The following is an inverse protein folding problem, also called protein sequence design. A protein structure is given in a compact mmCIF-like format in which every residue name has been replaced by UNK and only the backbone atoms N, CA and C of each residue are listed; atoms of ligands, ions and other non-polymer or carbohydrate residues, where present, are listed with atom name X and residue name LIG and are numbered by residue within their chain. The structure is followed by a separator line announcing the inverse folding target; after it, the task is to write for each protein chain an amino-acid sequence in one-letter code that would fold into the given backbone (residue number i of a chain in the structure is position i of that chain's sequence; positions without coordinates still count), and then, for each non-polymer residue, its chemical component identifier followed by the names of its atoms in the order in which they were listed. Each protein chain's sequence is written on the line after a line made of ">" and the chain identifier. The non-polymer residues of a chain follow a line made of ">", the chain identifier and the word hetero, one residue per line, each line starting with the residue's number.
data_IF_456567029270
#
_entry.id   IF_456567029270
#
_cell.length_a   1.000
_cell.length_b   1.000
_cell.length_c   1.000
_cell.angle_alpha   90.00
_cell.angle_beta   90.00
_cell.angle_gamma   90.00
#
_symmetry.space_group_name_H-M   'P 1'
#
loop_
_entity.id
_entity.type
_entity.pdbx_description
1 polymer ?
#
# COMPACT_ATOMS: atom_id res chain seq x y z
N UNK A 1 18.52 13.95 -12.35
CA UNK A 1 18.16 13.94 -13.62
C UNK A 1 16.65 15.09 -13.49
N UNK A 2 16.29 15.83 -14.70
CA UNK A 2 15.17 16.94 -14.48
C UNK A 2 13.72 16.33 -14.79
N UNK A 3 12.82 16.79 -13.88
CA UNK A 3 11.42 16.99 -13.86
C UNK A 3 11.01 16.76 -15.35
N UNK A 4 10.11 15.64 -15.61
CA UNK A 4 9.48 15.17 -17.07
C UNK A 4 9.71 14.43 -17.66
N UNK A 5 11.11 14.01 -17.73
CA UNK A 5 12.00 13.34 -18.36
C UNK A 5 11.90 11.74 -18.40
N UNK A 6 10.53 11.47 -17.90
CA UNK A 6 10.37 9.68 -18.06
C UNK A 6 10.97 8.86 -16.93
N UNK A 7 11.60 9.43 -15.65
CA UNK A 7 12.51 8.93 -14.88
C UNK A 7 11.60 7.65 -14.19
N UNK A 8 10.36 7.63 -13.73
CA UNK A 8 9.56 6.62 -13.04
C UNK A 8 9.63 4.96 -14.03
N UNK A 9 8.69 5.79 -14.92
CA UNK A 9 8.73 4.54 -16.47
C UNK A 9 9.66 3.85 -16.44
N UNK A 10 11.28 4.86 -16.92
CA UNK A 10 12.11 4.31 -16.55
C UNK A 10 12.98 3.52 -15.27
N UNK A 11 12.71 3.79 -14.48
CA UNK A 11 13.21 3.28 -12.87
C UNK A 11 12.18 1.68 -12.89
N UNK A 12 10.78 1.88 -13.15
CA UNK A 12 9.97 0.64 -13.28
C UNK A 12 10.29 -0.51 -13.88
N UNK A 13 10.30 0.01 -15.11
CA UNK A 13 10.83 -1.15 -16.29
C UNK A 13 11.94 -1.85 -15.62
N UNK A 14 13.51 -1.12 -15.14
CA UNK A 14 14.02 -1.73 -14.94
C UNK A 14 14.00 -2.92 -13.57
N UNK A 15 13.52 -1.97 -12.97
CA UNK A 15 13.20 -3.11 -11.49
C UNK A 15 12.09 -4.17 -12.07
N UNK A 16 10.99 -4.13 -12.25
CA UNK A 16 10.36 -5.00 -13.02
C UNK A 16 10.76 -5.86 -13.78
N UNK A 17 11.87 -5.69 -14.69
CA UNK A 17 12.73 -6.49 -15.50
C UNK A 17 13.19 -7.27 -14.51
N UNK A 18 13.83 -6.88 -13.67
CA UNK A 18 14.96 -7.29 -12.89
C UNK A 18 14.29 -8.44 -11.84
N UNK A 19 13.18 -8.31 -11.67
CA UNK A 19 12.20 -9.34 -10.12
C UNK A 19 11.69 -10.42 -11.18
N UNK A 20 11.81 -9.85 -12.87
CA UNK A 20 11.54 -11.06 -13.40
C UNK A 20 12.53 -12.38 -13.79
N UNK A 21 13.68 -11.81 -14.17
CA UNK A 21 14.39 -11.87 -14.25
C UNK A 21 15.30 -13.10 -13.11
N UNK A 22 15.34 -12.19 -11.92
CA UNK A 22 16.00 -12.88 -10.54
C UNK A 22 15.42 -12.78 -9.49
N UNK A 23 14.07 -13.53 -9.30
CA UNK A 23 12.37 -13.63 -8.54
C UNK A 23 13.47 -13.79 -7.02
N UNK A 24 14.73 -14.57 -7.31
CA UNK A 24 15.29 -14.98 -5.96
C UNK A 24 16.43 -14.02 -5.23
N UNK A 25 16.55 -12.76 -6.57
CA UNK A 25 17.28 -11.90 -5.40
C UNK A 25 16.49 -10.35 -5.41
N UNK A 26 15.34 -10.78 -5.77
CA UNK A 26 14.39 -9.26 -6.06
C UNK A 26 12.84 -9.87 -5.57
N UNK A 27 12.38 -9.91 -4.73
CA UNK A 27 11.12 -9.99 -3.81
C UNK A 27 10.20 -8.89 -4.39
N UNK A 28 10.77 -7.46 -4.02
CA UNK A 28 9.67 -6.86 -3.68
C UNK A 28 10.42 -5.48 -3.90
N UNK A 29 9.96 -4.35 -4.44
CA UNK A 29 9.86 -3.32 -4.90
C UNK A 29 8.58 -2.06 -4.08
N UNK A 30 10.12 -1.30 -3.10
CA UNK A 30 9.00 -0.42 -1.88
C UNK A 30 9.02 1.32 -2.77
N UNK A 31 8.11 1.86 -3.46
CA UNK A 31 7.95 2.72 -3.54
C UNK A 31 7.57 3.91 -2.87
N UNK A 32 8.57 4.90 -2.74
CA UNK A 32 8.13 6.16 -1.89
C UNK A 32 7.88 7.03 -2.53
N UNK A 33 7.19 7.91 -2.34
CA UNK A 33 6.30 9.52 -2.98
C UNK A 33 6.06 10.23 -1.75
N UNK A 34 5.98 11.71 -2.36
CA UNK A 34 5.49 12.63 -0.90
C UNK A 34 4.06 12.61 -1.13
N UNK A 35 3.24 12.86 -2.46
CA UNK A 35 2.15 13.32 -2.42
C UNK A 35 0.89 12.02 -3.04
N UNK A 36 -0.23 12.74 -2.73
CA UNK A 36 -1.03 11.17 -3.03
C UNK A 36 -1.03 11.37 -4.80
N UNK A 37 -1.31 12.15 -5.46
CA UNK A 37 -1.10 12.56 -6.97
C UNK A 37 0.23 11.85 -7.49
N UNK A 38 0.95 12.19 -6.78
CA UNK A 38 2.83 11.20 -7.10
C UNK A 38 2.15 10.04 -7.13
N UNK A 39 1.39 9.09 -6.21
CA UNK A 39 1.27 8.02 -6.03
C UNK A 39 0.51 7.51 -7.18
N UNK A 40 -0.40 8.54 -7.50
CA UNK A 40 -1.74 7.57 -8.23
C UNK A 40 -0.85 7.82 -9.54
N UNK A 41 -0.02 9.05 -10.04
CA UNK A 41 0.63 8.77 -11.15
C UNK A 41 1.37 7.86 -11.26
N UNK A 42 2.09 7.28 -10.37
CA UNK A 42 2.57 6.72 -10.03
C UNK A 42 2.10 4.64 -10.41
N UNK A 43 1.08 4.67 -10.28
CA UNK A 43 0.24 3.26 -9.97
C UNK A 43 -0.19 3.05 -11.41
N UNK A 44 -0.60 4.55 -12.01
CA UNK A 44 -1.41 4.70 -13.43
C UNK A 44 0.06 4.03 -14.64
N UNK A 45 0.87 4.44 -13.88
CA UNK A 45 2.33 4.17 -14.87
C UNK A 45 2.75 2.81 -14.92
N UNK A 46 2.70 2.09 -13.69
CA UNK A 46 3.17 0.89 -13.87
C UNK A 46 2.19 -0.05 -14.21
N UNK A 47 0.53 0.22 -14.11
CA UNK A 47 -0.35 0.04 -14.83
C UNK A 47 0.15 -0.01 -16.19
N UNK A 48 0.44 0.84 -17.26
CA UNK A 48 0.63 1.03 -18.55
C UNK A 48 1.85 0.25 -19.03
N UNK A 49 2.91 -0.22 -18.07
CA UNK A 49 4.54 -1.20 -17.85
C UNK A 49 3.65 -2.50 -17.93
N UNK A 50 1.86 -2.98 -17.36
CA UNK A 50 1.76 -4.56 -17.19
C UNK A 50 0.96 -4.44 -18.48
N UNK A 51 0.61 -3.67 -18.64
CA UNK A 51 -0.23 -3.93 -20.44
C UNK A 51 0.71 -3.88 -21.57
N UNK A 52 1.67 -3.06 -21.41
CA UNK A 52 2.49 -3.07 -22.56
C UNK A 52 3.50 -4.23 -22.06
N UNK A 53 3.39 -4.82 -21.79
CA UNK A 53 4.32 -6.46 -21.36
C UNK A 53 3.52 -7.09 -21.31
N UNK A 54 2.39 -7.41 -21.21
CA UNK A 54 1.43 -8.35 -21.89
C UNK A 54 0.80 -8.62 -23.55
N UNK A 55 0.97 -6.84 -24.01
CA UNK A 55 1.09 -7.12 -25.16
C UNK A 55 2.17 -7.60 -25.83
N UNK A 56 3.08 -7.48 -25.42
CA UNK A 56 4.80 -7.74 -26.35
C UNK A 56 4.79 -8.96 -25.93
N UNK A 57 4.57 -9.79 -24.76
CA UNK A 57 5.21 -11.10 -25.05
C UNK A 57 3.80 -12.46 -24.40
N UNK A 58 2.45 -11.36 -24.84
CA UNK A 58 1.32 -12.45 -24.73
C UNK A 58 1.49 -12.97 -22.51
N UNK A 59 1.99 -12.73 -22.24
CA UNK A 59 2.12 -13.45 -20.85
C UNK A 59 1.50 -12.20 -19.74
N UNK A 60 0.71 -12.69 -18.54
CA UNK A 60 0.13 -11.61 -17.74
C UNK A 60 1.81 -11.38 -17.00
N UNK A 61 1.91 -10.13 -16.71
CA UNK A 61 3.44 -9.87 -15.45
C UNK A 61 2.97 -10.38 -14.37
N UNK A 62 2.32 -10.92 -13.67
CA UNK A 62 1.48 -11.70 -12.84
C UNK A 62 2.42 -10.94 -11.04
N UNK A 63 2.17 -9.96 -11.68
CA UNK A 63 2.84 -8.54 -10.63
C UNK A 63 1.80 -8.44 -9.44
N UNK A 64 1.80 -8.50 -8.23
CA UNK A 64 0.41 -7.50 -7.53
C UNK A 64 1.13 -6.22 -7.25
N UNK A 65 0.49 -5.10 -7.81
CA UNK A 65 0.98 -3.83 -7.08
C UNK A 65 -0.17 -3.34 -5.99
N UNK A 66 -0.30 -2.50 -5.16
CA UNK A 66 -0.91 -2.06 -4.17
C UNK A 66 -0.24 -0.45 -3.64
N UNK A 67 -1.11 0.42 -3.84
CA UNK A 67 -1.09 2.05 -3.38
C UNK A 67 -1.61 1.57 -1.47
N UNK A 68 -0.56 2.29 -1.15
CA UNK A 68 -1.21 2.20 0.18
C UNK A 68 -1.56 4.12 0.50
N UNK A 69 -2.13 4.27 1.33
CA UNK A 69 -2.21 5.69 1.72
C UNK A 69 -3.20 5.78 3.37
N UNK A 70 -3.43 7.12 3.93
CA UNK A 70 -4.26 7.28 5.21
C UNK A 70 -5.84 6.13 5.40
N UNK A 71 -5.96 6.25 6.46
CA UNK A 71 -7.58 5.90 6.72
C UNK A 71 -8.65 6.52 5.93
N UNK A 72 -8.24 7.89 6.23
CA UNK A 72 -9.17 8.92 5.57
C UNK A 72 -9.04 8.85 3.65
N UNK A 73 -8.37 8.58 2.95
CA UNK A 73 -8.11 8.08 1.69
C UNK A 73 -8.72 6.57 1.31
N UNK A 74 -9.02 5.72 2.25
CA UNK A 74 -9.50 4.23 1.70
C UNK A 74 -10.21 4.10 2.71
N UNK A 75 -11.47 5.08 3.68
CA UNK A 75 -12.35 4.84 4.49
C UNK A 75 -13.67 4.46 3.61
N UNK A 76 -14.06 3.33 3.55
CA UNK A 76 -15.82 3.50 3.15
C UNK A 76 -16.97 3.42 4.27
N UNK A 77 -16.86 3.42 5.29
CA UNK A 77 -17.59 3.21 5.98
C UNK A 77 -18.86 4.76 6.52
N UNK A 78 -20.20 4.48 6.20
CA UNK A 78 -21.00 6.01 5.86
C UNK A 78 -20.95 6.72 6.79
N UNK A 79 -19.90 6.28 7.84
CA UNK A 79 -20.33 8.05 8.81
C UNK A 79 -18.81 8.77 9.29
N UNK A 80 -17.76 7.35 8.90
CA UNK A 80 -16.23 7.54 9.55
C UNK A 80 -15.94 8.42 7.93
N UNK A 81 -16.35 7.74 6.73
CA UNK A 81 -15.63 8.65 5.78
C UNK A 81 -16.14 10.08 5.47
N UNK A 82 -16.95 10.89 6.10
CA UNK A 82 -17.41 11.82 6.05
C UNK A 82 -16.77 12.69 6.81
N UNK A 83 -15.92 12.45 7.49
CA UNK A 83 -14.76 12.93 8.16
C UNK A 83 -13.25 13.80 7.51
N UNK A 84 -13.51 15.30 7.95
CA UNK A 84 -12.64 15.70 6.70
C UNK A 84 -10.83 15.26 7.60
N UNK A 85 -11.30 15.53 8.58
CA UNK A 85 -10.00 15.69 9.41
C UNK A 85 -9.80 13.66 9.73
N UNK A 86 -8.32 13.70 9.21
CA UNK A 86 -7.18 12.34 9.31
C UNK A 86 -8.02 11.59 10.83
N UNK A 87 -7.02 13.06 12.06
CA UNK A 87 -7.51 12.25 13.10
C UNK A 87 -8.49 12.02 13.79
N UNK A 88 -9.60 12.62 13.26
CA UNK A 88 -10.78 12.42 13.58
C UNK A 88 -11.33 10.70 12.69
N UNK A 89 -11.07 11.09 12.15
CA UNK A 89 -11.01 9.57 10.95
C UNK A 89 -10.69 8.55 11.71
N UNK A 90 -9.14 8.48 12.04
CA UNK A 90 -8.43 7.82 13.01
C UNK A 90 -8.95 7.11 14.41
N UNK A 91 -9.41 8.32 15.23
CA UNK A 91 -10.03 7.80 16.30
C UNK A 91 -11.49 7.35 16.46
N UNK A 92 -11.90 7.76 14.84
CA UNK A 92 -13.51 7.01 15.01
C UNK A 92 -13.27 5.48 14.66
N UNK A 93 -12.65 4.98 14.07
CA UNK A 93 -12.01 3.74 13.08
C UNK A 93 -11.27 3.24 14.42
N UNK A 94 -11.03 3.78 15.55
CA UNK A 94 -10.64 3.30 16.66
C UNK A 94 -11.24 2.44 17.32
N UNK A 95 -12.43 3.55 17.60
CA UNK A 95 -13.61 3.44 18.48
C UNK A 95 -14.53 2.34 17.62
N UNK A 96 -14.84 2.05 16.76
CA UNK A 96 -14.99 0.81 16.15
C UNK A 96 -14.49 -0.96 15.93
N UNK A 97 -12.89 -0.68 16.03
CA UNK A 97 -12.08 -1.78 15.55
C UNK A 97 -11.38 -2.28 16.54
N UNK A 98 -11.29 -1.22 17.77
CA UNK A 98 -10.59 -1.99 18.80
C UNK A 98 -10.74 -3.28 19.42
N UNK A 99 -9.66 -3.98 19.67
CA UNK A 99 -9.51 -5.34 20.41
C UNK A 99 -10.88 -5.13 21.87
N UNK A 100 -10.65 -3.70 22.80
CA UNK A 100 -11.34 -3.73 23.82
C UNK A 100 -13.01 -3.86 23.32
N UNK A 101 -13.44 -3.21 22.54
CA UNK A 101 -14.93 -2.85 21.59
C UNK A 101 -15.25 -4.07 20.93
N UNK A 102 -14.57 -4.86 20.57
CA UNK A 102 -14.46 -6.41 19.70
C UNK A 102 -14.90 -7.25 20.74
N UNK A 103 -13.99 -7.26 21.74
CA UNK A 103 -13.99 -8.30 23.22
C UNK A 103 -15.46 -7.62 23.93
N UNK A 104 -15.95 -6.91 24.32
CA UNK A 104 -17.08 -6.33 24.82
C UNK A 104 -18.21 -6.79 24.02
N UNK A 105 -17.93 -6.66 22.33
CA UNK A 105 -19.04 -7.44 21.83
C UNK A 105 -19.43 -8.43 21.72
N UNK A 106 -18.86 -9.26 21.79
CA UNK A 106 -18.72 -10.54 22.69
C UNK A 106 -19.81 -10.74 23.58
N UNK A 107 -19.83 -9.86 24.32
CA UNK A 107 -20.60 -10.03 25.39
C UNK A 107 -22.09 -9.30 25.50
N UNK A 108 -22.13 -8.02 24.34
CA UNK A 108 -23.34 -7.40 24.54
C UNK A 108 -22.74 -7.09 22.63
N UNK A 109 -23.72 -7.70 22.05
CA UNK A 109 -23.71 -7.55 20.55
C UNK A 109 -24.44 -6.06 20.20
N UNK A 110 -24.83 -5.10 21.12
CA UNK A 110 -25.54 -3.90 21.13
C UNK A 110 -24.59 -2.80 20.94
N UNK A 111 -23.33 -3.24 20.53
CA UNK A 111 -22.13 -2.48 21.10
C UNK A 111 -21.92 -1.92 19.67
N UNK A 112 -21.21 -0.85 18.89
CA UNK A 112 -21.24 -0.89 17.39
C UNK A 112 -19.73 -1.28 17.35
N UNK A 113 -19.70 -1.90 16.07
CA UNK A 113 -18.75 -1.52 15.13
C UNK A 113 -18.48 -1.52 13.72
N UNK A 114 -17.10 -1.88 12.99
CA UNK A 114 -17.35 -1.84 11.82
C UNK A 114 -17.49 -2.88 10.72
N UNK A 115 -18.54 -3.11 10.63
CA UNK A 115 -19.05 -4.15 9.23
C UNK A 115 -17.85 -4.70 8.84
N UNK A 116 -17.48 -4.08 7.75
CA UNK A 116 -16.45 -4.11 6.58
C UNK A 116 -15.12 -4.62 7.38
N UNK A 117 -14.98 -4.15 9.01
CA UNK A 117 -13.65 -4.45 9.41
C UNK A 117 -14.00 -5.84 9.65
N UNK A 118 -15.04 -6.27 10.31
CA UNK A 118 -14.85 -7.62 10.98
C UNK A 118 -15.17 -8.68 9.95
N UNK A 119 -16.10 -8.52 8.41
CA UNK A 119 -16.31 -9.53 7.60
C UNK A 119 -15.37 -9.65 7.37
N UNK A 120 -14.41 -8.67 7.03
CA UNK A 120 -12.84 -8.67 6.47
C UNK A 120 -11.67 -9.40 7.39
N UNK A 121 -11.82 -9.35 8.90
CA UNK A 121 -11.22 -10.27 9.27
C UNK A 121 -11.29 -11.75 9.50
N UNK A 122 -12.88 -12.19 9.90
CA UNK A 122 -13.49 -13.55 9.00
C UNK A 122 -13.51 -14.10 8.31
N UNK A 123 -13.28 -13.33 6.97
CA UNK A 123 -13.22 -14.11 5.45
C UNK A 123 -12.09 -13.38 4.55
N UNK A 124 -11.54 -12.27 4.96
CA UNK A 124 -10.81 -11.52 3.89
C UNK A 124 -9.55 -12.09 4.41
N UNK A 125 -9.18 -12.60 5.30
CA UNK A 125 -7.73 -12.82 5.87
C UNK A 125 -7.17 -14.11 5.35
N UNK A 126 -7.98 -14.90 4.83
CA UNK A 126 -7.70 -16.16 4.14
C UNK A 126 -7.57 -15.82 2.61
N UNK A 127 -8.41 -15.00 1.90
CA UNK A 127 -8.19 -14.17 0.52
C UNK A 127 -7.19 -13.65 -0.17
N UNK A 128 -6.85 -14.09 -0.71
CA UNK A 128 -5.43 -13.37 -1.70
C UNK A 128 -5.59 -12.35 -2.63
N UNK A 129 -5.67 -11.24 -2.74
CA UNK A 129 -5.97 -10.02 -3.51
C UNK A 129 -5.39 -10.58 -5.21
N UNK A 130 -6.24 -10.57 -5.89
CA UNK A 130 -5.36 -11.39 -7.23
C UNK A 130 -4.49 -10.63 -8.00
N UNK A 131 -3.74 -10.85 -8.52
CA UNK A 131 -2.36 -10.10 -9.43
C UNK A 131 -3.38 -9.08 -10.06
N UNK A 132 -2.91 -8.24 -9.93
CA UNK A 132 -3.04 -6.84 -10.80
C UNK A 132 -2.12 -5.21 -10.03
N UNK A 133 -2.30 -4.19 -10.90
CA UNK A 133 -2.23 -3.12 -10.04
C UNK A 133 -3.22 -2.56 -9.92
N UNK A 134 -3.31 -2.10 -8.04
CA UNK A 134 -3.97 -1.10 -7.66
C UNK A 134 -4.11 0.06 -7.21
N UNK A 135 -4.83 0.93 -7.52
CA UNK A 135 -5.01 2.21 -7.01
C UNK A 135 -5.40 2.66 -5.82
N UNK A 136 -5.72 3.77 -5.28
CA UNK A 136 -6.67 3.62 -4.26
C UNK A 136 -8.02 3.28 -4.29
N UNK A 137 -8.71 4.12 -5.74
CA UNK A 137 -10.16 4.04 -5.85
C UNK A 137 -10.09 2.78 -6.12
N UNK A 138 -9.51 2.01 -7.04
CA UNK A 138 -9.73 -0.18 -7.49
C UNK A 138 -9.93 -0.24 -5.86
N UNK A 139 -9.57 -0.10 -4.74
CA UNK A 139 -9.13 -0.73 -3.54
C UNK A 139 -10.63 -0.28 -2.95
N UNK A 140 -11.13 0.69 -2.90
CA UNK A 140 -12.29 1.21 -2.59
C UNK A 140 -13.38 0.60 -2.96
N UNK A 141 -13.66 0.17 -4.67
CA UNK A 141 -14.37 -0.52 -5.35
C UNK A 141 -14.51 -1.90 -4.68
N UNK A 142 -13.24 -2.35 -5.01
CA UNK A 142 -13.14 -3.93 -4.63
C UNK A 142 -13.60 -4.41 -3.10
N UNK A 143 -13.44 -3.61 -1.37
CA UNK A 143 -13.63 -3.51 -0.85
C UNK A 143 -15.03 -3.42 -0.70
N UNK A 144 -15.94 -2.41 -1.54
CA UNK A 144 -17.32 -2.50 -1.83
C UNK A 144 -18.12 -3.67 -1.96
N UNK A 145 -17.17 -4.18 -3.49
CA UNK A 145 -17.55 -5.69 -4.09
C UNK A 145 -17.73 -6.57 -3.02
N UNK A 146 -16.94 -6.51 -1.84
CA UNK A 146 -16.40 -7.86 -1.07
C UNK A 146 -16.77 -7.46 0.31
N UNK A 147 -17.51 -6.32 0.35
CA UNK A 147 -18.06 -5.50 1.89
C UNK A 147 -16.76 -5.86 3.14
N UNK A 148 -15.49 -5.86 2.47
CA UNK A 148 -14.15 -5.46 3.24
C UNK A 148 -13.89 -4.13 3.15
N UNK A 149 -13.15 -4.15 4.47
CA UNK A 149 -12.40 -2.07 4.70
C UNK A 149 -11.55 -2.68 4.06
N UNK A 150 -11.36 -1.56 2.60
CA UNK A 150 -9.90 -1.64 2.13
C UNK A 150 -8.38 -1.34 2.36
N UNK A 151 -8.82 -0.42 3.55
CA UNK A 151 -7.47 0.02 4.69
C UNK A 151 -6.98 -1.18 4.60
N UNK A 152 -7.77 -2.40 5.43
CA UNK A 152 -7.44 -3.51 5.97
C UNK A 152 -6.83 -4.49 5.05
N UNK A 153 -7.68 -4.18 4.08
CA UNK A 153 -7.24 -5.09 2.81
C UNK A 153 -6.24 -4.99 1.84
N UNK A 154 -6.08 -3.96 2.18
CA UNK A 154 -4.26 -3.24 1.13
C UNK A 154 -3.27 -3.00 2.61
N UNK A 155 -3.34 -3.13 3.47
CA UNK A 155 -2.62 -3.27 4.38
C UNK A 155 -1.95 -4.85 4.44
N UNK A 156 -3.27 -5.47 4.67
CA UNK A 156 -2.66 -7.13 4.60
C UNK A 156 -2.08 -7.46 2.89
N UNK A 157 -2.45 -7.19 1.87
CA UNK A 157 -2.01 -7.20 0.75
C UNK A 157 -0.42 -6.82 0.51
N UNK A 158 0.10 -5.91 1.52
CA UNK A 158 1.68 -5.40 1.41
C UNK A 158 2.33 -6.70 1.61
N UNK A 159 2.11 -7.88 2.06
CA UNK A 159 2.67 -9.01 2.73
C UNK A 159 3.18 -9.91 1.26
N UNK A 160 1.83 -10.00 0.57
CA UNK A 160 2.25 -10.93 -0.47
C UNK A 160 2.54 -9.59 -2.13
N UNK A 161 2.39 -8.12 -1.45
CA UNK A 161 2.61 -7.22 -2.82
C UNK A 161 4.43 -7.61 -3.49
N UNK A 162 4.19 -7.36 -4.80
CA UNK A 162 5.64 -7.26 -5.74
C UNK A 162 6.22 -5.59 -5.53
N UNK A 163 4.90 -4.70 -5.57
CA UNK A 163 5.04 -3.70 -5.91
C UNK A 163 4.35 -2.83 -4.85
N UNK A 164 5.18 -2.01 -3.73
CA UNK A 164 4.27 -1.20 -2.79
C UNK A 164 4.30 0.10 -3.02
N UNK A 165 3.32 0.64 -3.49
CA UNK A 165 3.13 2.26 -3.27
C UNK A 165 2.58 3.22 -2.41
N UNK A 166 3.61 3.94 -1.49
CA UNK A 166 3.01 4.56 -0.10
C UNK A 166 3.73 6.18 -0.32
N UNK A 167 3.45 6.97 1.07
CA UNK A 167 3.91 7.92 1.00
C UNK A 167 4.93 7.88 2.35
N UNK A 168 6.17 7.93 1.83
CA UNK A 168 7.52 7.87 2.83
C UNK A 168 7.17 8.60 4.16
N UNK A 169 5.55 9.10 4.97
CA UNK A 169 5.21 9.57 5.87
C UNK A 169 4.97 8.26 6.97
N UNK A 170 4.36 7.23 5.82
CA UNK A 170 4.23 6.00 6.55
C UNK A 170 6.09 4.89 6.80
N UNK A 171 6.84 5.37 6.43
CA UNK A 171 7.68 4.66 6.31
C UNK A 171 8.41 5.58 8.21
N UNK A 172 8.20 6.44 8.16
CA UNK A 172 8.50 6.89 9.83
C UNK A 172 7.10 7.04 10.99
N UNK A 173 6.34 6.96 10.49
CA UNK A 173 5.27 6.15 11.65
C UNK A 173 5.52 4.89 12.17
N UNK A 174 6.42 4.88 13.41
CA UNK A 174 6.62 3.52 13.91
C UNK A 174 5.47 2.79 13.67
N UNK A 175 4.21 2.87 13.86
CA UNK A 175 3.05 1.69 14.19
C UNK A 175 3.07 0.89 12.64
N UNK A 176 3.10 1.86 11.51
CA UNK A 176 3.31 1.33 10.11
C UNK A 176 4.63 0.81 9.61
N UNK A 177 5.68 1.07 10.01
CA UNK A 177 7.15 1.08 9.88
C UNK A 177 7.49 0.14 10.25
N UNK A 178 7.02 -0.43 11.62
CA UNK A 178 7.37 -1.68 12.19
C UNK A 178 6.57 -3.04 11.40
N UNK A 179 4.97 -2.65 10.76
CA UNK A 179 4.07 -4.07 10.02
C UNK A 179 5.18 -3.73 8.54
N UNK A 180 5.41 -2.50 7.81
CA UNK A 180 6.69 -2.85 6.58
C UNK A 180 7.68 -3.45 6.94
N UNK A 181 8.27 -2.92 7.75
CA UNK A 181 9.82 -3.29 8.10
C UNK A 181 9.51 -4.95 8.43
N UNK A 182 8.70 -5.23 9.24
CA UNK A 182 8.73 -7.20 9.30
C UNK A 182 8.62 -8.13 8.11
N UNK A 183 7.98 -7.31 7.23
CA UNK A 183 8.06 -7.78 5.71
C UNK A 183 8.51 -7.73 4.63
N UNK A 184 9.84 -6.55 5.11
CA UNK A 184 11.04 -6.12 4.23
C UNK A 184 11.90 -7.29 4.25
N UNK A 185 12.06 -8.42 3.28
CA UNK A 185 13.31 -9.34 3.13
C UNK A 185 14.55 -8.87 2.74
N UNK A 186 15.44 -9.12 3.07
CA UNK A 186 16.85 -8.95 2.70
C UNK A 186 16.89 -8.45 0.88
N UNK A 187 15.53 -9.66 0.39
CA UNK A 187 15.44 -9.16 -1.18
C UNK A 187 14.90 -8.20 -1.49
N UNK A 188 14.38 -7.30 -1.03
CA UNK A 188 13.90 -5.73 -1.39
C UNK A 188 14.64 -4.54 -1.75
N UNK A 189 14.33 -3.78 -2.71
CA UNK A 189 14.44 -2.59 -3.02
C UNK A 189 13.56 -1.39 -3.00
N UNK A 190 14.39 -0.29 -1.77
CA UNK A 190 13.54 0.88 -1.46
C UNK A 190 13.91 1.80 -2.41
N UNK A 191 12.56 2.70 -2.89
CA UNK A 191 13.18 3.77 -4.09
C UNK A 191 12.65 4.77 -3.43
N UNK A 192 13.35 6.05 -2.94
CA UNK A 192 12.32 7.33 -2.69
C UNK A 192 12.79 8.21 -3.78
N UNK A 193 11.12 8.53 -4.02
CA UNK A 193 11.27 10.13 -5.21
C UNK A 193 11.18 11.58 -4.36
N UNK A 194 11.47 12.35 -4.98
CA UNK A 194 12.63 13.64 -4.59
C UNK A 194 13.12 13.53 -2.76
N UNK A 195 13.72 12.93 -2.31
CA UNK A 195 14.63 12.32 -1.03
C UNK A 195 15.03 13.82 -0.75
N UNK A 196 15.24 14.99 -1.38
CA UNK A 196 16.05 15.98 -1.73
C UNK A 196 14.85 16.36 -0.23
N UNK A 197 13.76 16.23 0.19
CA UNK A 197 12.80 16.69 1.27
C UNK A 197 13.47 16.17 2.32
N UNK A 198 14.14 14.80 2.58
CA UNK A 198 14.35 14.11 3.78
C UNK A 198 15.18 14.61 4.83
N UNK A 199 16.17 15.28 4.23
CA UNK A 199 17.28 15.60 4.70
C UNK A 199 17.22 16.58 5.79
N UNK A 200 16.07 17.61 6.04
CA UNK A 200 16.35 18.32 7.05
C UNK A 200 15.39 17.89 8.23
N UNK A 201 15.10 16.61 8.04
CA UNK A 201 14.08 16.67 9.38
C UNK A 201 14.26 14.98 9.88
N UNK A 202 14.91 14.48 9.35
CA UNK A 202 15.37 13.23 10.42
C UNK A 202 16.47 12.40 9.83
N UNK A 203 17.73 11.98 11.03
CA UNK A 203 18.64 11.36 10.82
C UNK A 203 18.06 9.68 10.87
N UNK A 204 17.97 9.10 9.83
CA UNK A 204 17.69 7.91 9.32
C UNK A 204 19.05 6.87 8.76
N UNK A 205 19.44 5.68 9.85
CA UNK A 205 19.70 4.75 9.78
C UNK A 205 19.40 3.71 8.57
N UNK A 206 19.42 4.16 7.92
CA UNK A 206 18.86 2.97 6.53
C UNK A 206 19.77 2.23 6.66
N UNK A 207 20.26 1.13 7.21
CA UNK A 207 20.77 -0.52 6.98
C UNK A 207 20.20 -0.99 5.67
N UNK A 208 20.74 -0.96 4.67
CA UNK A 208 20.28 -1.70 3.46
C UNK A 208 19.73 -0.57 2.41
N UNK A 209 20.70 0.44 1.98
CA UNK A 209 20.47 1.03 0.82
C UNK A 209 21.83 1.16 -0.43
N UNK A 210 22.45 0.02 -0.60
CA UNK A 210 22.64 0.27 -1.88
C UNK A 210 22.36 1.86 -2.37
N UNK A 211 22.41 3.15 -2.01
CA UNK A 211 22.27 4.17 -2.76
C UNK A 211 23.10 4.42 -4.66
N UNK A 212 22.42 3.36 -5.27
CA UNK A 212 23.40 4.20 -6.46
C UNK A 212 22.67 5.18 -6.91
N UNK A 213 23.17 6.31 -6.43
CA UNK A 213 23.62 7.57 -7.52
C UNK A 213 24.67 7.55 -8.32
#
# INVERSE_FOLDING_TARGET
>A
MPSGTGKTASLLSLVIAYQKAYPSQLEKLVYCSRTIPEISKVVEELKLLCRYYEQETGESAGILGVALSARKNLCIHPEVSKLRQGKLVDGQCLSLTSSFVRAKRIEDPSVPCCGYFEDFFNDGTESVLPCGIYNLQDLKEYGKKKHWCPYFVARHAIMRANVVIYSYHYLLDPKIAELVSKDLSRHSVIVFDEAHNIGCQYSIKLTCVECFL
#
